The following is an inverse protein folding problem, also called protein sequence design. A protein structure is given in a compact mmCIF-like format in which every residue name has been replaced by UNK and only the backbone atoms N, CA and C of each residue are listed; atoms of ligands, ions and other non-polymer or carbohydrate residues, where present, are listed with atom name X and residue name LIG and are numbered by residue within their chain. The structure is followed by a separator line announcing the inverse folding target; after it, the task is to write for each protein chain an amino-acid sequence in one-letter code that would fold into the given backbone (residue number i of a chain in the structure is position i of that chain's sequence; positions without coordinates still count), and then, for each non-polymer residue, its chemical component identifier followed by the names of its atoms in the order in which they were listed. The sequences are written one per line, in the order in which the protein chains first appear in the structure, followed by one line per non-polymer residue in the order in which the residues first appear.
data_IF_117465106336
#
_entry.id   IF_117465106336
#
_cell.length_a   1.000
_cell.length_b   1.000
_cell.length_c   1.000
_cell.angle_alpha   90.00
_cell.angle_beta   90.00
_cell.angle_gamma   90.00
#
_symmetry.space_group_name_H-M   'P 1'
#
loop_
_entity.id
_entity.type
_entity.pdbx_description
1 polymer ?
#
# COMPACT_ATOMS: atom_id res chain seq x y z
N UNK A 1 -21.66 7.37 -14.80
CA UNK A 1 -20.90 7.70 -15.91
C UNK A 1 -21.54 8.87 -17.05
N UNK A 2 -20.80 9.29 -16.72
CA UNK A 2 -21.09 11.15 -17.94
C UNK A 2 -21.76 10.57 -18.94
N UNK A 3 -23.11 10.35 -19.42
CA UNK A 3 -24.04 10.40 -20.90
C UNK A 3 -23.13 11.36 -21.98
N UNK A 4 -22.94 12.38 -20.93
CA UNK A 4 -22.54 13.56 -22.12
C UNK A 4 -21.51 13.52 -23.17
N UNK A 5 -20.10 12.17 -22.71
CA UNK A 5 -19.01 12.45 -23.36
C UNK A 5 -18.58 10.78 -23.96
N UNK A 6 -19.52 10.11 -23.99
CA UNK A 6 -19.73 8.37 -24.57
C UNK A 6 -18.70 7.84 -24.42
N UNK A 7 -17.84 7.94 -23.63
CA UNK A 7 -16.34 7.27 -23.53
C UNK A 7 -16.57 5.61 -24.17
N UNK A 8 -17.48 4.68 -23.45
CA UNK A 8 -17.41 3.81 -23.98
C UNK A 8 -17.10 3.69 -25.20
N UNK A 9 -18.74 4.37 -26.39
CA UNK A 9 -18.43 3.72 -27.78
C UNK A 9 -17.50 4.27 -28.55
N UNK A 10 -16.88 5.80 -27.77
CA UNK A 10 -15.66 6.52 -28.54
C UNK A 10 -14.72 5.30 -28.36
N UNK A 11 -14.24 4.57 -27.49
CA UNK A 11 -12.96 3.19 -27.36
C UNK A 11 -13.62 2.00 -28.29
N UNK A 12 -14.94 1.73 -28.16
CA UNK A 12 -15.38 0.56 -29.15
C UNK A 12 -14.90 0.83 -30.24
N UNK A 13 -15.49 2.21 -31.01
CA UNK A 13 -14.93 2.61 -31.98
C UNK A 13 -13.69 2.41 -32.49
N UNK A 14 -12.55 3.35 -31.54
CA UNK A 14 -11.34 3.10 -31.62
C UNK A 14 -10.52 1.42 -31.92
N UNK A 15 -11.52 0.74 -31.59
CA UNK A 15 -11.14 -0.75 -31.14
C UNK A 15 -11.03 -1.57 -32.95
N UNK A 16 -12.46 -0.67 -33.09
CA UNK A 16 -13.03 -1.58 -34.57
C UNK A 16 -12.66 -0.74 -35.70
N UNK A 17 -11.73 0.56 -35.14
CA UNK A 17 -10.77 1.02 -36.54
C UNK A 17 -9.17 0.16 -35.95
N UNK A 18 -9.09 -0.52 -35.55
CA UNK A 18 -7.61 -1.35 -34.89
C UNK A 18 -6.75 -0.34 -34.52
N UNK A 19 -7.08 0.96 -34.01
CA UNK A 19 -6.13 1.82 -33.41
C UNK A 19 -5.74 1.65 -32.19
N UNK A 20 -6.52 0.53 -31.27
CA UNK A 20 -6.55 -0.24 -30.12
C UNK A 20 -6.47 -1.58 -30.26
N UNK A 21 -5.44 -2.47 -29.47
CA UNK A 21 -5.86 -4.00 -30.05
C UNK A 21 -6.94 -4.94 -28.67
N UNK A 22 -6.49 -4.34 -27.36
CA UNK A 22 -7.28 -4.82 -26.30
C UNK A 22 -7.75 -3.66 -25.76
N UNK A 23 -9.01 -3.62 -25.13
CA UNK A 23 -10.03 -2.79 -24.33
C UNK A 23 -10.19 -3.06 -22.65
N UNK A 24 -9.48 -2.33 -22.07
CA UNK A 24 -9.57 -2.77 -20.56
C UNK A 24 -9.42 -1.63 -19.90
N UNK A 25 -9.70 -1.88 -18.51
CA UNK A 25 -9.66 -0.38 -17.79
C UNK A 25 -9.35 -0.36 -16.48
N UNK A 26 -8.41 0.11 -15.16
CA UNK A 26 -8.12 0.33 -14.02
C UNK A 26 -9.23 1.04 -13.25
N UNK A 27 -9.36 0.22 -11.93
CA UNK A 27 -10.31 0.55 -10.78
C UNK A 27 -10.08 0.70 -9.08
N UNK A 28 -9.85 1.49 -8.69
CA UNK A 28 -9.81 1.38 -6.93
C UNK A 28 -11.12 1.21 -6.48
N UNK A 29 -12.23 1.33 -7.34
CA UNK A 29 -13.43 1.36 -6.74
C UNK A 29 -14.09 0.20 -5.77
N UNK A 30 -14.95 -0.18 -5.23
CA UNK A 30 -15.67 -0.43 -3.96
C UNK A 30 -16.73 -2.03 -4.77
N UNK A 31 -16.85 -2.96 -4.05
CA UNK A 31 -17.18 -4.25 -5.26
C UNK A 31 -18.61 -3.48 -6.01
N UNK A 32 -19.45 -2.50 -4.73
CA UNK A 32 -20.77 -2.20 -5.66
C UNK A 32 -20.47 -1.43 -6.65
N UNK A 33 -19.45 -0.60 -6.77
CA UNK A 33 -19.73 0.79 -8.15
C UNK A 33 -18.63 -0.43 -8.95
N UNK A 34 -17.94 -1.14 -8.85
CA UNK A 34 -17.38 -2.19 -9.87
C UNK A 34 -18.33 -3.12 -10.85
N UNK A 35 -19.18 -3.32 -9.63
CA UNK A 35 -20.36 -4.61 -10.48
C UNK A 35 -21.13 -3.52 -11.39
N UNK A 36 -21.52 -2.45 -10.92
CA UNK A 36 -22.63 -1.16 -11.56
C UNK A 36 -21.56 -1.29 -13.17
N UNK A 37 -20.41 -1.09 -12.88
CA UNK A 37 -19.93 -1.23 -14.45
C UNK A 37 -19.63 -2.15 -14.82
N UNK A 38 -19.47 -3.07 -14.40
CA UNK A 38 -19.22 -4.65 -15.30
C UNK A 38 -20.55 -4.75 -15.78
N UNK A 39 -21.49 -4.37 -15.30
CA UNK A 39 -23.09 -4.77 -16.20
C UNK A 39 -23.10 -3.33 -17.09
N UNK A 40 -22.78 -2.43 -16.96
CA UNK A 40 -22.61 -1.61 -17.95
C UNK A 40 -21.63 -1.73 -19.20
N UNK A 41 -20.70 -2.17 -19.37
CA UNK A 41 -19.17 -2.37 -19.92
C UNK A 41 -18.71 -3.62 -19.63
N UNK A 42 -18.58 -3.91 -18.87
CA UNK A 42 -18.11 -5.84 -18.82
C UNK A 42 -17.95 -6.40 -20.23
N UNK A 43 -19.10 -6.94 -20.94
CA UNK A 43 -18.72 -7.33 -22.49
C UNK A 43 -17.59 -7.11 -23.39
N UNK A 44 -17.50 -5.65 -23.10
CA UNK A 44 -16.46 -5.18 -23.80
C UNK A 44 -15.12 -4.99 -23.46
N UNK A 45 -14.78 -5.35 -22.24
CA UNK A 45 -13.38 -4.76 -21.20
C UNK A 45 -12.62 -6.57 -21.17
N UNK A 46 -11.88 -6.61 -21.85
CA UNK A 46 -10.60 -7.59 -22.13
C UNK A 46 -9.80 -7.75 -20.95
N UNK A 47 -9.75 -7.19 -19.95
CA UNK A 47 -8.63 -6.86 -18.80
C UNK A 47 -9.42 -6.14 -18.11
N UNK A 48 -9.14 -6.11 -16.28
CA UNK A 48 -9.19 -5.02 -15.50
C UNK A 48 -7.95 -4.95 -14.63
N UNK A 49 -7.56 -3.71 -14.33
CA UNK A 49 -6.46 -3.24 -13.73
C UNK A 49 -7.06 -3.32 -12.41
N UNK A 50 -6.68 -3.87 -10.88
CA UNK A 50 -6.95 -3.71 -9.59
C UNK A 50 -5.84 -3.86 -9.08
N UNK A 51 -6.28 -3.26 -7.41
CA UNK A 51 -4.74 -3.43 -6.61
C UNK A 51 -5.30 -4.68 -6.01
N UNK A 52 -4.14 -5.51 -5.95
CA UNK A 52 -4.24 -6.83 -5.56
C UNK A 52 -3.12 -7.30 -4.89
N UNK A 53 -3.09 -8.10 -3.65
CA UNK A 53 -1.74 -8.45 -2.72
C UNK A 53 -2.44 -8.97 -1.25
N UNK A 54 -2.02 -9.87 -0.76
CA UNK A 54 -2.45 -10.88 0.65
C UNK A 54 -2.70 -9.99 1.48
N UNK A 55 -2.30 -8.71 1.70
CA UNK A 55 -3.18 -7.73 2.38
C UNK A 55 -4.39 -7.15 2.30
N UNK A 56 -4.42 -6.79 0.62
CA UNK A 56 -5.65 -5.83 -0.02
C UNK A 56 -6.78 -6.88 -0.24
N UNK A 57 -6.21 -8.15 -0.13
CA UNK A 57 -7.02 -9.41 -0.18
C UNK A 57 -8.43 -9.20 0.64
N UNK A 58 -8.22 -8.90 1.89
CA UNK A 58 -9.57 -8.88 2.76
C UNK A 58 -9.02 -7.83 3.15
N UNK A 59 -8.45 -6.04 3.52
CA UNK A 59 -8.67 -5.03 4.11
C UNK A 59 -9.08 -4.27 2.80
N UNK A 60 -9.05 -4.45 1.67
CA UNK A 60 -9.98 -3.57 0.72
C UNK A 60 -10.76 -4.57 0.13
N UNK A 61 -11.31 -5.60 0.55
CA UNK A 61 -12.30 -6.57 -0.07
C UNK A 61 -11.43 -6.81 -1.28
N UNK A 62 -10.50 -7.00 -2.13
CA UNK A 62 -10.05 -7.43 -3.09
C UNK A 62 -10.30 -9.03 -3.60
N UNK A 63 -10.77 -9.78 -2.90
CA UNK A 63 -11.20 -10.74 -2.93
C UNK A 63 -12.57 -11.16 -3.80
N UNK A 64 -13.43 -10.01 -3.15
CA UNK A 64 -14.46 -10.26 -4.18
C UNK A 64 -14.67 -9.63 -5.34
N UNK A 65 -13.52 -8.42 -5.63
CA UNK A 65 -13.21 -8.18 -7.03
C UNK A 65 -12.76 -8.74 -8.03
N UNK A 66 -11.46 -9.74 -7.83
CA UNK A 66 -11.25 -10.73 -7.65
C UNK A 66 -12.14 -11.72 -8.24
N UNK A 67 -13.20 -12.26 -7.59
CA UNK A 67 -14.00 -13.36 -7.99
C UNK A 67 -15.24 -12.64 -8.95
N UNK A 68 -15.55 -11.57 -8.73
CA UNK A 68 -16.17 -10.92 -9.63
C UNK A 68 -15.68 -11.23 -11.23
N UNK A 69 -14.50 -10.60 -11.36
CA UNK A 69 -13.78 -10.62 -12.29
C UNK A 69 -13.87 -11.84 -13.14
N UNK A 70 -13.12 -12.74 -12.54
CA UNK A 70 -13.09 -14.24 -12.69
C UNK A 70 -14.52 -15.15 -13.26
N UNK A 71 -15.21 -14.33 -12.07
CA UNK A 71 -17.18 -15.03 -13.14
C UNK A 71 -16.85 -14.73 -14.54
N UNK A 72 -16.73 -13.61 -14.28
CA UNK A 72 -17.20 -12.47 -16.34
C UNK A 72 -15.74 -13.29 -16.64
N UNK A 73 -15.29 -13.63 -16.88
CA UNK A 73 -14.02 -14.82 -17.83
C UNK A 73 -13.31 -13.64 -18.08
N UNK A 74 -13.10 -12.15 -17.30
CA UNK A 74 -12.03 -10.71 -17.32
C UNK A 74 -11.03 -11.00 -16.89
N UNK A 75 -9.59 -11.51 -17.68
CA UNK A 75 -8.15 -11.49 -17.03
C UNK A 75 -8.18 -9.73 -15.65
N UNK A 76 -7.40 -10.50 -14.71
CA UNK A 76 -6.61 -9.19 -13.38
C UNK A 76 -5.21 -9.36 -14.08
N UNK A 77 -5.03 -7.94 -14.09
CA UNK A 77 -3.96 -6.93 -14.33
C UNK A 77 -3.92 -6.68 -12.72
N UNK A 78 -2.35 -6.90 -12.21
CA UNK A 78 -2.57 -6.12 -10.70
C UNK A 78 -1.62 -5.43 -10.69
N UNK A 79 -1.81 -3.78 -10.02
CA UNK A 79 -1.09 -3.36 -9.59
C UNK A 79 -1.14 -2.91 -8.21
N UNK A 80 -0.04 -2.38 -7.35
CA UNK A 80 -0.45 -2.59 -5.62
C UNK A 80 0.32 -3.78 -5.66
N UNK A 81 0.92 -4.90 -5.88
CA UNK A 81 1.14 -6.18 -5.23
C UNK A 81 2.29 -6.00 -4.09
N UNK A 82 2.86 -4.86 -4.05
CA UNK A 82 4.01 -4.63 -2.37
C UNK A 82 3.11 -3.69 -1.84
N UNK A 83 2.34 -3.00 -2.38
CA UNK A 83 1.15 -2.04 -1.36
C UNK A 83 1.97 -0.82 -1.14
N UNK A 84 2.64 -0.11 -2.12
CA UNK A 84 3.72 1.11 -2.14
C UNK A 84 5.04 0.61 -1.58
N UNK A 85 5.57 -0.66 -1.23
CA UNK A 85 6.59 -1.04 -0.94
C UNK A 85 5.92 -1.85 0.58
N UNK A 86 4.91 -1.47 1.56
CA UNK A 86 4.76 -1.88 2.49
C UNK A 86 5.01 -3.66 2.45
N UNK A 87 5.08 -4.22 1.76
CA UNK A 87 5.43 -6.13 1.96
C UNK A 87 6.06 -6.29 1.49
N UNK A 88 7.47 -5.30 1.16
CA UNK A 88 8.65 -5.59 0.44
C UNK A 88 9.69 -5.23 2.15
N UNK A 89 8.59 -4.57 2.98
CA UNK A 89 9.75 -3.93 4.03
C UNK A 89 9.02 -4.33 5.06
N UNK A 90 8.85 -5.88 5.62
CA UNK A 90 7.79 -6.29 6.92
C UNK A 90 8.74 -6.08 8.07
N UNK A 91 8.23 -5.85 9.38
CA UNK A 91 8.92 -5.93 10.83
C UNK A 91 10.10 -7.61 10.42
N UNK A 92 10.80 -7.22 11.52
CA UNK A 92 11.93 -8.34 11.48
C UNK A 92 11.76 -9.93 12.02
N UNK A 93 10.76 -9.69 13.00
CA UNK A 93 9.83 -10.74 13.38
C UNK A 93 8.66 -11.72 12.29
N UNK A 94 8.17 -10.63 11.50
CA UNK A 94 7.51 -11.24 10.35
C UNK A 94 8.35 -11.73 9.04
N UNK A 95 9.35 -11.22 8.84
CA UNK A 95 10.62 -11.40 7.60
C UNK A 95 11.06 -13.16 8.39
N UNK A 96 11.38 -13.12 9.47
CA UNK A 96 12.12 -14.17 10.33
C UNK A 96 11.18 -15.28 10.10
N UNK A 97 9.68 -15.29 10.19
CA UNK A 97 8.89 -16.26 9.86
C UNK A 97 8.68 -16.50 8.49
N UNK A 98 8.87 -15.58 7.73
CA UNK A 98 8.71 -16.11 6.18
C UNK A 98 10.22 -16.47 5.94
N UNK A 99 11.06 -16.49 6.34
CA UNK A 99 12.44 -17.40 6.20
C UNK A 99 12.72 -18.73 6.79
N UNK A 100 12.02 -18.65 7.56
CA UNK A 100 12.07 -20.00 8.26
C UNK A 100 11.80 -20.92 6.98
N UNK A 101 10.52 -20.78 6.17
CA UNK A 101 9.97 -21.43 5.51
C UNK A 101 10.26 -21.53 4.09
N UNK A 102 10.99 -20.04 3.50
CA UNK A 102 11.89 -19.93 2.43
C UNK A 102 12.85 -19.11 3.00
N UNK A 103 14.21 -19.31 3.30
CA UNK A 103 15.30 -18.72 3.63
C UNK A 103 16.14 -17.91 2.39
N UNK A 104 15.85 -18.01 1.26
CA UNK A 104 16.16 -17.47 -0.12
C UNK A 104 15.27 -16.48 -0.62
N UNK A 105 13.76 -16.20 -0.56
CA UNK A 105 12.76 -15.65 -0.96
C UNK A 105 12.78 -14.23 -0.33
N UNK A 106 13.29 -13.43 -1.00
CA UNK A 106 12.37 -11.76 -0.27
C UNK A 106 11.27 -11.84 -0.37
N UNK A 107 10.54 -10.90 1.25
CA UNK A 107 9.49 -10.56 1.29
C UNK A 107 8.43 -9.74 0.13
N UNK A 108 9.64 -9.55 -1.13
CA UNK A 108 9.10 -8.96 -1.98
C UNK A 108 8.58 -10.01 -2.66
N UNK A 109 9.14 -11.07 -3.00
CA UNK A 109 8.94 -12.89 -3.15
C UNK A 109 8.17 -13.62 -2.98
N UNK A 110 7.60 -12.96 -1.94
CA UNK A 110 6.19 -13.47 -1.20
C UNK A 110 5.20 -13.40 -1.87
N UNK A 111 5.10 -11.68 -1.94
CA UNK A 111 4.21 -11.29 -2.62
C UNK A 111 3.66 -11.79 -4.11
N UNK A 112 4.93 -11.84 -4.58
CA UNK A 112 4.50 -12.74 -6.19
C UNK A 112 3.90 -14.36 -6.03
N UNK A 113 5.05 -14.77 -5.23
CA UNK A 113 4.41 -15.99 -4.94
C UNK A 113 3.09 -16.60 -4.86
N UNK A 114 2.45 -15.58 -3.92
CA UNK A 114 0.99 -15.41 -3.29
C UNK A 114 0.10 -14.94 -4.59
N UNK A 115 0.45 -14.27 -5.35
CA UNK A 115 -0.16 -14.03 -6.41
C UNK A 115 -0.21 -15.06 -7.52
N UNK A 116 0.50 -15.54 -7.76
CA UNK A 116 0.72 -16.84 -8.27
C UNK A 116 -0.55 -17.70 -8.46
N UNK A 117 -0.49 -18.06 -7.05
CA UNK A 117 -1.58 -19.08 -6.44
C UNK A 117 -3.07 -18.46 -7.28
N UNK A 118 -3.43 -17.77 -8.12
CA UNK A 118 -4.44 -16.86 -8.56
C UNK A 118 -4.90 -17.42 -10.16
N UNK A 119 -5.67 -18.12 -10.77
CA UNK A 119 -5.25 -18.22 -11.94
C UNK A 119 -5.34 -17.52 -12.67
N UNK A 120 -6.29 -16.37 -12.50
CA UNK A 120 -7.19 -15.43 -13.07
C UNK A 120 -5.87 -14.33 -13.58
N UNK A 121 -4.90 -14.26 -12.75
CA UNK A 121 -3.77 -12.95 -12.46
C UNK A 121 -3.05 -13.47 -13.59
N UNK A 122 -2.92 -12.03 -14.59
CA UNK A 122 -2.59 -12.62 -15.92
C UNK A 122 -1.20 -11.81 -16.44
N UNK A 123 -1.19 -10.58 -15.46
CA UNK A 123 -0.42 -9.93 -15.27
C UNK A 123 0.22 -9.10 -14.13
N UNK A 124 1.13 -8.90 -13.91
CA UNK A 124 1.67 -8.09 -12.65
C UNK A 124 2.69 -7.37 -13.08
N UNK A 125 1.92 -5.91 -12.62
CA UNK A 125 2.96 -5.09 -12.91
C UNK A 125 3.84 -4.49 -11.95
N UNK A 126 5.21 -3.97 -11.78
CA UNK A 126 5.78 -3.64 -11.00
C UNK A 126 6.88 -2.37 -11.44
N UNK A 127 6.56 -1.38 -10.16
CA UNK A 127 7.92 -0.38 -10.45
C UNK A 127 8.79 -0.30 -9.45
N UNK A 128 10.09 -0.60 -10.52
CA UNK A 128 10.92 -0.92 -10.00
C UNK A 128 12.24 0.08 -10.46
N UNK A 129 12.88 0.72 -9.40
CA UNK A 129 13.74 2.09 -9.40
C UNK A 129 15.32 1.81 -9.35
N UNK A 130 15.40 0.31 -9.13
CA UNK A 130 16.72 -0.06 -8.45
C UNK A 130 16.98 -1.34 -9.29
N UNK A 131 18.31 -1.78 -10.02
CA UNK A 131 18.67 -3.31 -10.47
C UNK A 131 18.50 -4.50 -9.95
N UNK A 132 18.64 -4.21 -8.13
CA UNK A 132 18.56 -5.15 -7.74
C UNK A 132 17.20 -5.88 -6.85
N UNK A 133 15.94 -4.74 -7.43
CA UNK A 133 14.60 -5.14 -7.43
C UNK A 133 14.13 -6.13 -8.67
N UNK A 134 14.74 -5.30 -9.69
CA UNK A 134 14.37 -6.60 -11.38
C UNK A 134 15.06 -7.66 -11.11
N UNK A 135 16.54 -7.79 -10.65
CA UNK A 135 17.00 -8.93 -10.30
C UNK A 135 16.42 -9.80 -9.42
N UNK A 136 16.22 -9.44 -8.06
CA UNK A 136 14.93 -10.40 -7.27
C UNK A 136 13.72 -10.55 -7.84
N UNK A 137 13.06 -9.68 -8.77
CA UNK A 137 11.49 -10.09 -9.62
C UNK A 137 12.09 -11.22 -10.89
N UNK A 138 13.13 -10.53 -11.39
CA UNK A 138 13.52 -12.02 -12.29
C UNK A 138 13.39 -13.25 -11.95
N UNK A 139 14.16 -13.43 -11.05
CA UNK A 139 14.83 -14.55 -10.29
C UNK A 139 13.10 -15.07 -9.25
N UNK A 140 12.70 -14.32 -9.45
CA UNK A 140 11.04 -15.22 -8.08
C UNK A 140 10.37 -15.68 -9.43
N UNK A 141 10.56 -14.87 -11.04
CA UNK A 141 9.69 -15.41 -11.94
C UNK A 141 9.94 -16.40 -12.86
N UNK A 142 11.55 -16.51 -12.44
CA UNK A 142 11.80 -17.60 -13.69
C UNK A 142 12.15 -19.00 -12.97
N UNK A 143 11.81 -18.88 -11.85
CA UNK A 143 11.38 -20.28 -11.11
C UNK A 143 10.75 -20.22 -10.10
N UNK A 144 10.62 -21.56 -9.32
CA UNK A 144 10.20 -21.69 -8.18
C UNK A 144 8.30 -21.78 -8.24
N UNK A 145 7.75 -22.54 -7.05
CA UNK A 145 6.58 -22.69 -7.17
C UNK A 145 6.01 -21.74 -6.53
N UNK A 146 4.48 -21.36 -6.70
CA UNK A 146 3.93 -20.69 -5.97
C UNK A 146 3.84 -20.68 -4.86
N UNK A 147 3.48 -20.15 -3.90
CA UNK A 147 3.03 -20.88 -2.08
C UNK A 147 2.30 -21.88 -2.16
N UNK A 148 2.83 -22.74 -1.21
CA UNK A 148 1.97 -23.58 -0.47
C UNK A 148 0.56 -23.44 0.28
N UNK A 149 -0.52 -24.10 0.64
CA UNK A 149 -1.59 -23.39 1.07
C UNK A 149 -0.89 -22.99 2.57
N UNK A 150 -0.29 -23.49 3.54
CA UNK A 150 0.71 -23.43 4.50
C UNK A 150 1.26 -22.34 4.74
N UNK A 151 2.26 -21.65 3.43
CA UNK A 151 2.91 -20.57 3.44
C UNK A 151 1.65 -19.82 3.43
N UNK A 152 1.03 -19.74 1.96
CA UNK A 152 0.00 -18.41 2.06
C UNK A 152 -0.96 -18.15 3.36
N UNK A 153 -1.42 -19.03 4.26
CA UNK A 153 -1.95 -18.88 5.01
C UNK A 153 -1.41 -18.09 6.58
N UNK A 154 0.40 -18.31 6.00
CA UNK A 154 0.83 -17.59 7.04
C UNK A 154 1.15 -16.26 6.51
N UNK A 155 1.22 -15.96 5.49
CA UNK A 155 1.05 -14.96 4.54
C UNK A 155 -0.13 -14.04 5.27
N UNK A 156 -1.00 -14.38 4.58
CA UNK A 156 -2.67 -14.26 5.28
C UNK A 156 -2.57 -13.64 7.07
N UNK A 157 -2.04 -14.45 7.56
CA UNK A 157 -2.07 -14.35 8.88
C UNK A 157 -1.29 -13.00 9.23
N UNK A 158 -0.12 -12.55 8.70
CA UNK A 158 0.58 -11.55 8.78
C UNK A 158 0.00 -10.64 8.36
N UNK A 159 -0.35 -10.68 7.24
CA UNK A 159 -1.80 -9.44 6.79
C UNK A 159 -3.17 -9.24 7.94
N UNK A 160 -3.21 -10.35 8.83
CA UNK A 160 -4.54 -9.87 9.57
C UNK A 160 -3.86 -8.95 10.54
N UNK A 161 -2.46 -9.01 11.12
CA UNK A 161 -1.81 -8.20 12.06
C UNK A 161 -1.60 -6.37 11.30
N UNK A 162 -1.38 -6.72 10.20
CA UNK A 162 -1.56 -5.10 9.75
C UNK A 162 -2.76 -4.63 9.45
N UNK A 163 -3.75 -5.42 9.89
CA UNK A 163 -5.28 -4.52 9.65
C UNK A 163 -5.37 -3.00 9.82
N UNK A 164 -4.99 -2.96 10.95
CA UNK A 164 -4.82 -1.75 11.96
C UNK A 164 -4.60 -0.48 11.27
N UNK A 165 -3.89 -0.75 9.91
CA UNK A 165 -3.57 0.34 8.87
C UNK A 165 -4.35 0.40 7.76
N UNK A 166 -4.39 1.87 8.22
CA UNK A 166 -5.33 2.59 6.90
C UNK A 166 -4.82 2.34 5.10
N UNK A 167 -5.92 1.70 4.55
CA UNK A 167 -5.79 1.28 2.98
C UNK A 167 -5.48 2.49 2.57
N UNK A 168 -4.79 3.45 2.46
CA UNK A 168 -3.99 4.68 1.37
C UNK A 168 -3.37 3.76 0.37
N UNK A 169 -3.69 3.71 -0.52
CA UNK A 169 -2.83 3.15 -2.15
C UNK A 169 -2.00 4.56 -2.61
N UNK A 170 -1.97 5.58 -2.11
CA UNK A 170 -0.62 6.92 -2.45
C UNK A 170 -0.96 7.30 -3.86
N UNK A 171 -2.62 6.82 -4.04
CA UNK A 171 -2.74 7.76 -5.56
C UNK A 171 -2.77 9.11 -5.68
N UNK A 172 -2.67 9.83 -4.55
CA UNK A 172 -2.47 11.53 -4.17
C UNK A 172 -3.60 12.74 -4.72
N UNK A 173 -4.57 11.90 -5.22
CA UNK A 173 -6.02 12.62 -5.09
C UNK A 173 -6.24 13.55 -3.91
N UNK A 174 -5.99 13.36 -3.05
CA UNK A 174 -6.15 14.30 -1.62
C UNK A 174 -5.27 15.28 -1.69
N UNK A 175 -4.09 15.19 -2.13
CA UNK A 175 -3.12 16.22 -2.25
C UNK A 175 -3.26 17.35 -2.81
N UNK A 176 -3.95 17.53 -4.35
CA UNK A 176 -4.41 18.41 -5.28
C UNK A 176 -5.53 19.66 -4.81
N UNK A 177 -6.31 19.28 -3.89
CA UNK A 177 -7.25 20.27 -2.86
C UNK A 177 -7.12 20.26 -1.56
N UNK A 178 -5.55 20.16 -1.17
CA UNK A 178 -5.25 20.54 -0.08
C UNK A 178 -4.64 21.78 0.11
N UNK A 179 -5.20 22.82 1.07
CA UNK A 179 -5.23 24.43 0.86
C UNK A 179 -3.92 24.73 1.77
N UNK A 180 -3.12 23.57 2.87
CA UNK A 180 -2.00 23.53 3.44
C UNK A 180 -0.83 22.79 2.63
N UNK A 181 -1.24 22.36 1.25
CA UNK A 181 -0.38 21.42 0.35
C UNK A 181 0.43 20.72 1.07
N UNK A 182 -0.18 19.52 1.80
CA UNK A 182 0.27 18.27 2.90
C UNK A 182 0.70 17.54 2.10
N UNK A 183 1.61 16.63 1.99
CA UNK A 183 1.83 15.25 1.40
C UNK A 183 1.06 14.37 2.31
N UNK A 184 -0.45 14.42 1.82
CA UNK A 184 -1.63 13.68 2.84
C UNK A 184 -0.58 11.68 3.29
N UNK A 185 -0.51 11.50 1.43
CA UNK A 185 0.35 9.89 1.31
C UNK A 185 1.49 9.67 2.01
N UNK A 186 1.97 10.39 2.23
CA UNK A 186 3.36 10.78 3.06
C UNK A 186 2.91 10.42 4.99
N UNK A 187 1.79 11.60 5.19
CA UNK A 187 1.09 11.38 6.75
C UNK A 187 0.82 10.21 7.06
N UNK A 188 -0.49 9.71 6.12
CA UNK A 188 -1.02 8.64 6.15
C UNK A 188 0.34 7.17 6.43
N UNK A 189 1.24 7.31 5.79
CA UNK A 189 1.82 6.54 5.92
C UNK A 189 2.58 6.48 7.40
N UNK A 190 3.38 7.28 7.33
CA UNK A 190 3.45 7.82 8.79
C UNK A 190 2.94 7.59 9.81
N UNK A 191 1.64 7.97 9.60
CA UNK A 191 0.29 7.15 10.74
C UNK A 191 0.25 5.63 10.89
N UNK A 192 0.42 5.23 9.77
CA UNK A 192 0.60 3.27 9.89
C UNK A 192 1.93 3.00 10.52
N UNK A 193 2.85 3.86 10.06
CA UNK A 193 3.97 2.93 10.71
C UNK A 193 3.74 3.03 12.17
N UNK A 194 3.36 4.62 12.83
CA UNK A 194 2.96 4.87 14.29
C UNK A 194 2.43 3.52 14.62
N UNK A 195 1.16 3.40 14.04
CA UNK A 195 -0.03 2.25 14.76
C UNK A 195 0.57 1.23 14.43
N UNK A 196 1.43 0.43 13.56
CA UNK A 196 1.83 -0.92 13.42
C UNK A 196 2.99 -1.30 14.73
N UNK A 197 4.30 -0.12 14.81
CA UNK A 197 5.06 0.04 15.74
C UNK A 197 5.29 1.44 15.95
N UNK A 198 6.16 2.18 17.01
CA UNK A 198 6.08 3.55 17.43
C UNK A 198 7.80 3.13 17.50
N UNK A 199 8.13 4.10 15.87
CA UNK A 199 9.31 4.21 15.29
C UNK A 199 9.86 5.32 15.84
N UNK A 200 10.85 5.17 16.50
CA UNK A 200 11.66 6.46 16.58
C UNK A 200 12.33 7.23 15.67
N UNK A 201 12.61 6.55 14.37
CA UNK A 201 12.94 6.62 12.64
C UNK A 201 11.91 7.31 12.60
N UNK A 202 10.37 7.11 12.67
CA UNK A 202 9.11 8.25 12.10
C UNK A 202 9.53 9.76 12.62
N UNK A 203 9.59 9.71 14.13
CA UNK A 203 9.66 11.07 15.06
C UNK A 203 11.00 11.91 14.28
N UNK A 204 12.19 11.20 14.44
CA UNK A 204 13.18 11.82 13.85
C UNK A 204 12.53 12.33 12.37
N UNK A 205 11.90 12.16 11.60
CA UNK A 205 12.44 12.37 10.16
C UNK A 205 10.96 13.97 10.32
N UNK A 206 10.03 13.41 11.07
CA UNK A 206 9.15 14.84 11.62
C UNK A 206 9.25 16.03 12.07
N UNK A 207 10.75 15.41 13.29
CA UNK A 207 11.32 16.63 13.55
C UNK A 207 12.33 17.64 12.48
N UNK A 208 12.40 17.19 11.65
CA UNK A 208 13.31 17.63 10.33
C UNK A 208 12.52 18.15 9.40
N UNK A 209 11.23 17.63 9.33
CA UNK A 209 9.90 18.71 8.75
C UNK A 209 9.72 20.41 9.37
N UNK A 210 9.53 21.32 8.31
CA UNK A 210 9.12 22.37 8.34
C UNK A 210 7.92 22.08 9.22
N UNK A 211 6.99 23.07 9.98
CA UNK A 211 5.87 23.44 10.60
C UNK A 211 4.77 23.11 10.23
N UNK A 212 4.77 24.06 8.90
CA UNK A 212 3.91 23.93 7.74
C UNK A 212 3.52 22.54 6.80
N UNK A 213 4.31 21.51 7.58
CA UNK A 213 4.30 20.34 6.92
C UNK A 213 4.04 19.30 7.51
N UNK A 214 4.18 19.27 8.98
CA UNK A 214 3.75 18.58 9.76
C UNK A 214 2.17 18.14 9.73
N UNK A 215 2.11 16.91 10.44
CA UNK A 215 -0.29 16.83 10.43
C UNK A 215 -0.74 17.44 11.30
N UNK A 216 0.09 18.56 12.19
CA UNK A 216 -0.60 19.16 12.81
C UNK A 216 -1.07 20.64 12.37
N UNK A 217 -0.16 21.01 10.86
CA UNK A 217 -0.55 22.05 9.84
C UNK A 217 -2.25 22.01 9.38
N UNK A 218 -2.79 20.23 9.62
CA UNK A 218 -4.05 20.06 9.08
C UNK A 218 -5.52 21.13 9.88
N UNK A 219 -5.95 21.54 9.00
CA UNK A 219 -7.21 22.31 9.37
C UNK A 219 -8.70 21.63 9.51
N UNK A 220 -8.00 20.40 9.23
CA UNK A 220 -9.50 19.30 9.10
C UNK A 220 -10.82 20.30 8.18
N UNK A 221 -10.20 20.68 7.24
CA UNK A 221 -11.35 21.28 6.46
C UNK A 221 -12.08 19.47 5.34
N UNK A 222 -11.58 18.82 5.76
CA UNK A 222 -12.46 17.37 4.60
C UNK A 222 -12.33 17.37 3.33
N UNK A 223 -11.48 18.24 2.71
CA UNK A 223 -11.68 18.23 0.87
C UNK A 223 -11.17 16.73 0.58
N UNK A 224 -9.65 16.45 1.27
CA UNK A 224 -8.96 15.36 0.98
C UNK A 224 -9.93 14.04 1.41
N UNK A 225 -10.64 13.76 2.31
CA UNK A 225 -11.73 12.74 2.74
C UNK A 225 -12.57 12.44 2.05
N UNK A 226 -13.22 13.73 1.23
CA UNK A 226 -14.32 13.71 -0.08
C UNK A 226 -13.68 13.32 -1.03
N UNK A 227 -12.60 13.24 -1.43
CA UNK A 227 -12.13 12.29 -2.66
C UNK A 227 -11.49 11.56 -2.74
N UNK A 228 -11.12 11.03 -1.54
CA UNK A 228 -10.61 9.72 -1.27
C UNK A 228 -11.11 8.39 -1.58
N UNK A 229 -10.60 7.53 -2.59
CA UNK A 229 -11.43 6.31 -3.39
C UNK A 229 -11.23 4.87 -2.58
N UNK A 230 -10.96 5.65 -1.27
CA UNK A 230 -10.72 4.47 0.10
C UNK A 230 -11.24 5.11 1.35
N UNK A 231 -12.17 5.79 1.53
CA UNK A 231 -13.18 6.52 2.17
C UNK A 231 -12.17 6.70 3.42
N UNK A 232 -11.40 6.87 3.21
CA UNK A 232 -10.04 7.33 4.77
C UNK A 232 -10.94 8.64 5.02
N UNK A 233 -11.17 8.58 6.45
CA UNK A 233 -10.83 9.66 7.49
C UNK A 233 -9.50 10.57 7.63
N UNK A 234 -9.24 11.01 7.07
CA UNK A 234 -7.67 11.53 6.83
C UNK A 234 -7.64 12.73 7.70
N UNK A 235 -8.51 13.57 8.11
CA UNK A 235 -8.39 14.79 9.15
C UNK A 235 -8.30 13.55 10.87
N UNK A 236 -9.18 13.32 10.97
CA UNK A 236 -9.00 12.30 11.98
C UNK A 236 -7.79 11.89 12.17
N UNK A 237 -7.00 10.73 11.04
CA UNK A 237 -5.84 10.25 10.95
C UNK A 237 -4.80 11.03 11.43
N UNK A 238 -4.93 12.33 10.77
CA UNK A 238 -3.69 13.26 10.73
C UNK A 238 -4.10 14.02 12.19
N UNK A 239 -5.16 14.63 12.69
CA UNK A 239 -4.67 14.47 14.72
C UNK A 239 -3.93 13.21 15.32
N UNK A 240 -4.53 12.13 14.98
CA UNK A 240 -3.95 11.16 15.66
C UNK A 240 -2.47 11.16 15.76
N UNK A 241 -1.80 11.55 14.14
CA UNK A 241 -0.57 11.17 14.30
C UNK A 241 0.21 12.50 14.86
N UNK A 242 -0.63 13.99 14.70
CA UNK A 242 -0.10 14.73 15.01
C UNK A 242 0.04 14.69 17.09
N UNK A 243 -0.94 13.93 17.47
CA UNK A 243 -0.91 13.34 19.16
C UNK A 243 -0.17 12.72 19.73
N UNK A 244 0.10 11.44 18.75
CA UNK A 244 1.08 10.63 18.45
C UNK A 244 2.45 11.01 18.52
N UNK A 245 2.73 12.05 17.84
CA UNK A 245 4.13 12.39 17.43
C UNK A 245 4.51 13.28 18.79
N UNK A 246 3.73 13.89 18.94
CA UNK A 246 3.49 14.98 20.39
C UNK A 246 4.03 14.13 21.89
N UNK A 247 3.56 13.33 21.92
CA UNK A 247 4.16 12.01 22.98
C UNK A 247 5.46 11.50 22.66
N UNK A 248 6.30 11.93 21.77
CA UNK A 248 7.32 11.12 21.77
C UNK A 248 8.65 12.12 21.98
N UNK A 249 9.45 11.61 22.42
CA UNK A 249 10.32 12.60 22.70
C UNK A 249 11.38 13.60 21.81
N UNK A 250 11.54 14.15 21.23
CA UNK A 250 12.58 15.01 20.57
C UNK A 250 13.90 14.23 20.09
N UNK A 251 14.57 14.39 18.85
CA UNK A 251 15.86 13.76 19.14
C UNK A 251 16.59 14.41 19.77
N UNK A 252 16.37 15.79 19.92
CA UNK A 252 17.74 16.48 20.85
C UNK A 252 17.37 15.89 22.51
N UNK A 253 15.99 15.47 22.96
CA UNK A 253 16.07 15.08 24.22
C UNK A 253 16.54 13.91 24.07
N UNK A 254 16.41 12.91 23.55
CA UNK A 254 17.58 11.57 23.23
C UNK A 254 18.99 11.87 23.50
N UNK A 255 19.41 12.52 22.47
CA UNK A 255 20.76 12.75 22.56
C UNK A 255 20.87 13.24 24.03
N UNK A 256 20.17 14.01 24.99
CA UNK A 256 20.60 14.43 26.33
C UNK A 256 20.57 13.31 27.51
N UNK A 257 19.49 12.64 27.00
CA UNK A 257 19.35 11.51 27.68
C UNK A 257 20.25 10.47 27.36
N UNK A 258 20.84 9.95 26.46
CA UNK A 258 21.95 9.60 26.24
C UNK A 258 23.07 9.79 26.77
N UNK A 259 23.41 10.64 26.54
CA UNK A 259 24.54 11.74 27.21
C UNK A 259 24.78 11.44 28.32
N UNK A 260 23.54 11.90 29.34
CA UNK A 260 23.17 11.61 30.68
C UNK A 260 23.60 10.39 31.36
N UNK A 261 22.89 9.22 30.61
CA UNK A 261 23.08 7.75 30.67
C UNK A 261 24.85 7.47 30.50
N UNK A 262 25.26 7.75 29.44
CA UNK A 262 26.89 7.46 29.09
C UNK A 262 27.82 8.28 30.44
N UNK A 263 27.44 9.31 30.89
CA UNK A 263 28.11 9.58 31.84
C UNK A 263 27.37 9.00 33.63
N UNK A 264 26.78 9.01 33.40
CA UNK A 264 25.97 7.63 35.05
C UNK A 264 26.90 6.31 34.64
N UNK A 265 27.29 6.04 33.45
CA UNK A 265 27.61 4.81 33.29
C UNK A 265 29.57 4.71 33.37
N UNK A 266 30.02 5.99 33.02
CA UNK A 266 31.42 6.47 33.18
C UNK A 266 31.78 6.88 34.73
N UNK A 267 31.01 7.45 35.42
CA UNK A 267 30.93 7.55 37.25
C UNK A 267 30.30 6.21 37.90
N UNK A 268 29.78 5.22 37.66
CA UNK A 268 30.02 3.90 37.85
C UNK A 268 31.12 3.17 37.92
N UNK A 269 31.52 3.33 36.67
CA UNK A 269 33.21 2.73 36.34
C UNK A 269 34.35 2.78 37.16
N UNK A 270 34.19 4.14 37.39
CA UNK A 270 35.48 4.68 37.63
C UNK A 270 35.32 5.08 39.01
N UNK A 271 35.19 4.20 39.92
CA UNK A 271 34.49 3.80 41.09
C UNK A 271 35.37 2.30 41.55
N UNK A 272 36.14 1.71 40.95
CA UNK A 272 36.98 0.91 41.30
C UNK A 272 38.56 1.06 40.89
#
# INVERSE_FOLDING_TARGET
MDPKWDILNYFREQKRLGRIRHLGFSTHARPDTLERFLEYAGDSMEFCQIQLNYLDWSLQDAKTKYEMLTRRGIPVWVMERLRGGKLASLPETETARLKALRPDESTAGWSFRWLQRLPNVKMILSGMSAPEQMADNVSTFSGGEPLSDEEAALAEEIAEGMKNALPCTRCRYCCDGCPKGLDIPMLIHAYNDVKFASSMTVAMQFDALPEDRKPSACIACGACAAVCPQNIDIPAALAELADALGKMPSWAELCRQREEAARKLKEQKGTF
#
